data_IF_065869139064
#
_entry.id   IF_065869139064
#
_cell.length_a   1.000
_cell.length_b   1.000
_cell.length_c   1.000
_cell.angle_alpha   90.00
_cell.angle_beta   90.00
_cell.angle_gamma   90.00
#
_symmetry.space_group_name_H-M   'P 1'
#
loop_
_entity.id
_entity.type
_entity.pdbx_description
1 polymer ?
#
# COMPACT_ATOMS: atom_id res chain seq x y z
N UNK A 1 -7.07 19.38 -27.13
CA UNK A 1 -6.70 19.83 -25.43
C UNK A 1 -7.13 18.78 -24.34
N UNK A 2 -5.64 18.65 -24.26
CA UNK A 2 -5.40 17.23 -22.97
C UNK A 2 -5.56 17.75 -21.65
N UNK A 3 -6.00 17.13 -20.42
CA UNK A 3 -5.84 17.81 -19.39
C UNK A 3 -5.57 16.72 -18.55
N UNK A 4 -4.51 16.31 -18.56
CA UNK A 4 -3.58 15.29 -17.56
C UNK A 4 -3.81 15.97 -16.13
N UNK A 5 -4.74 14.87 -15.17
CA UNK A 5 -4.65 15.21 -13.64
C UNK A 5 -3.94 14.11 -13.35
N UNK A 6 -2.59 14.50 -12.85
CA UNK A 6 -2.06 13.31 -12.04
C UNK A 6 -1.90 12.91 -10.72
N UNK A 7 -2.74 12.09 -10.65
CA UNK A 7 -3.04 11.61 -8.85
C UNK A 7 -2.36 10.48 -8.54
N UNK A 8 -1.24 10.52 -7.94
CA UNK A 8 -0.64 9.88 -7.41
C UNK A 8 -0.36 9.82 -6.12
N UNK A 9 -0.73 8.40 -5.32
CA UNK A 9 -0.54 8.41 -4.17
C UNK A 9 0.72 7.80 -3.59
N UNK A 10 1.76 7.99 -3.28
CA UNK A 10 2.83 7.16 -2.84
C UNK A 10 2.91 7.15 -1.28
N UNK A 11 2.98 6.15 -1.09
CA UNK A 11 3.28 5.12 0.30
C UNK A 11 5.16 4.97 0.37
N UNK A 12 5.33 5.21 1.91
CA UNK A 12 6.80 4.37 1.89
C UNK A 12 6.83 2.98 1.96
N UNK A 13 7.92 2.51 2.67
CA UNK A 13 7.85 0.93 3.19
C UNK A 13 7.78 0.85 4.55
N UNK A 14 7.42 1.46 5.17
CA UNK A 14 6.87 1.78 6.67
C UNK A 14 4.92 1.34 6.41
N UNK A 15 4.57 1.55 5.81
CA UNK A 15 3.06 1.37 5.27
C UNK A 15 2.61 -0.46 5.52
N UNK A 16 3.92 -0.59 4.91
CA UNK A 16 3.50 -2.21 5.07
C UNK A 16 4.29 -2.56 5.91
N UNK A 17 5.08 -2.02 7.02
CA UNK A 17 5.42 -2.23 8.52
C UNK A 17 4.28 -2.64 9.48
N UNK A 18 5.11 -3.91 10.19
CA UNK A 18 4.38 -4.17 11.74
C UNK A 18 5.61 -4.88 12.46
N UNK A 19 5.27 -4.04 13.73
CA UNK A 19 6.31 -4.35 14.93
C UNK A 19 6.06 -6.38 15.24
N UNK A 20 7.52 -6.25 14.97
CA UNK A 20 8.07 -7.76 15.17
C UNK A 20 8.83 -7.66 16.82
N UNK A 21 7.71 -8.40 17.69
CA UNK A 21 8.75 -8.50 18.59
C UNK A 21 9.44 -9.21 19.79
N UNK A 22 9.74 -10.36 18.05
CA UNK A 22 10.75 -10.91 18.62
C UNK A 22 12.54 -10.63 18.06
N UNK A 23 12.70 -9.54 17.20
CA UNK A 23 13.78 -8.89 16.62
C UNK A 23 13.83 -7.21 17.36
N UNK A 24 12.29 -6.91 18.17
CA UNK A 24 11.45 -5.73 18.78
C UNK A 24 12.09 -4.23 17.81
N UNK A 25 11.70 -4.59 16.26
CA UNK A 25 11.66 -3.92 15.30
C UNK A 25 10.66 -4.00 14.56
N UNK A 26 10.46 -2.57 13.74
CA UNK A 26 9.51 -2.64 12.70
C UNK A 26 10.19 -3.19 11.21
N UNK A 27 9.43 -4.35 10.62
CA UNK A 27 9.80 -5.24 9.26
C UNK A 27 8.77 -5.29 8.46
N UNK A 28 9.05 -5.37 7.10
CA UNK A 28 8.49 -5.46 5.91
C UNK A 28 8.28 -7.31 5.50
N UNK A 29 7.17 -7.73 5.84
CA UNK A 29 7.52 -8.86 5.16
C UNK A 29 7.53 -8.84 3.48
N UNK A 30 8.29 -9.65 2.70
CA UNK A 30 8.21 -10.08 0.93
C UNK A 30 6.88 -10.97 1.22
N UNK A 31 6.01 -10.26 0.01
CA UNK A 31 5.32 -11.12 0.01
C UNK A 31 4.44 -10.54 -1.68
N UNK A 32 3.40 -11.11 -1.76
CA UNK A 32 1.91 -10.17 -2.17
C UNK A 32 0.86 -9.58 -1.49
N UNK A 33 0.75 -7.59 -1.52
CA UNK A 33 0.29 -7.01 -1.23
C UNK A 33 -0.75 -6.55 -1.84
N UNK A 34 -1.93 -6.63 -1.42
CA UNK A 34 -3.39 -6.09 -1.96
C UNK A 34 -3.31 -4.57 -1.58
N UNK A 35 -3.69 -3.44 -2.39
CA UNK A 35 -3.63 -2.42 -2.77
C UNK A 35 -5.39 -2.19 -2.78
N UNK A 36 -6.71 -1.49 -1.58
CA UNK A 36 -7.52 -1.57 -2.35
C UNK A 36 -8.02 0.27 -2.51
N UNK A 37 -8.13 1.06 -2.84
CA UNK A 37 -8.20 2.35 -3.26
C UNK A 37 -9.81 2.60 -3.30
N UNK A 38 -10.22 3.52 -2.67
CA UNK A 38 -12.01 3.73 -2.74
C UNK A 38 -11.86 5.01 -1.59
N UNK A 39 -13.38 5.67 -1.37
CA UNK A 39 -13.64 6.76 -0.81
C UNK A 39 -14.11 6.68 0.33
N UNK A 40 -14.21 4.98 0.89
CA UNK A 40 -14.05 4.75 2.25
C UNK A 40 -13.84 3.44 2.25
N UNK A 41 -13.69 2.79 3.40
CA UNK A 41 -12.98 1.48 3.87
C UNK A 41 -14.45 0.83 3.14
N UNK A 42 -15.44 1.15 3.34
CA UNK A 42 -16.98 0.56 2.69
C UNK A 42 -17.06 0.41 0.93
N UNK A 43 -16.26 1.30 0.72
CA UNK A 43 -16.42 1.84 -0.81
C UNK A 43 -15.21 1.92 -1.46
N UNK A 44 -14.98 0.55 -1.54
CA UNK A 44 -13.64 0.18 -2.75
C UNK A 44 -14.41 0.36 -4.30
N UNK A 45 -13.19 0.95 -4.95
CA UNK A 45 -13.16 1.38 -6.04
C UNK A 45 -12.20 0.69 -6.94
N UNK A 46 -10.99 0.31 -6.19
CA UNK A 46 -9.56 -0.27 -7.59
C UNK A 46 -9.26 -0.93 -6.53
N UNK A 47 -8.97 -2.10 -7.22
CA UNK A 47 -8.01 -3.27 -6.46
C UNK A 47 -6.64 -3.27 -6.84
N UNK A 48 -5.39 -3.92 -6.72
CA UNK A 48 -4.21 -3.85 -6.97
C UNK A 48 -3.46 -4.89 -6.38
N UNK A 49 -2.61 -5.57 -7.31
CA UNK A 49 -1.78 -6.71 -6.44
C UNK A 49 -0.38 -6.16 -6.81
N UNK A 50 0.62 -5.80 -5.59
CA UNK A 50 2.01 -6.00 -5.88
C UNK A 50 2.90 -6.77 -4.89
N UNK A 51 3.72 -6.77 -5.45
CA UNK A 51 4.74 -8.03 -4.68
C UNK A 51 6.14 -7.35 -4.17
N UNK A 52 6.24 -7.38 -2.62
CA UNK A 52 7.77 -6.80 -2.15
C UNK A 52 8.56 -7.99 -2.15
N UNK A 53 9.60 -7.60 -2.62
CA UNK A 53 10.72 -8.38 -2.63
C UNK A 53 11.59 -8.44 -1.63
#
# INVERSE_FOLDING_TARGET
>A
MRIIVSNFLEIDKSALAFYDVRSKSWVVESGKFEVLLGNSSRNILLKEIFKVK
#
